data_IF_276453548705
#
_entry.id   IF_276453548705
#
_cell.length_a   1.000
_cell.length_b   1.000
_cell.length_c   1.000
_cell.angle_alpha   90.00
_cell.angle_beta   90.00
_cell.angle_gamma   90.00
#
_symmetry.space_group_name_H-M   'P 1'
#
loop_
_entity.id
_entity.type
_entity.pdbx_description
1 polymer ?
#
# COMPACT_ATOMS: atom_id res chain seq x y z
N UNK A 1 24.99 -8.21 24.61
CA UNK A 1 24.17 -9.15 23.49
C UNK A 1 23.65 -7.89 22.17
N UNK A 2 23.25 -8.49 21.25
CA UNK A 2 22.59 -7.61 20.23
C UNK A 2 21.61 -7.53 20.47
N UNK A 3 20.63 -6.55 20.48
CA UNK A 3 19.38 -6.16 19.96
C UNK A 3 18.45 -6.52 19.19
N UNK A 4 17.76 -7.48 19.40
CA UNK A 4 16.59 -7.92 18.23
C UNK A 4 16.23 -7.03 18.14
N UNK A 5 15.42 -6.87 16.82
CA UNK A 5 14.61 -5.39 16.90
C UNK A 5 12.84 -6.58 16.66
N UNK A 6 13.27 -7.15 15.73
CA UNK A 6 12.28 -7.63 15.37
C UNK A 6 12.53 -9.43 15.01
N UNK A 7 11.72 -10.20 14.57
CA UNK A 7 11.77 -11.52 14.15
C UNK A 7 10.07 -11.98 13.50
N UNK A 8 10.57 -12.57 12.53
CA UNK A 8 9.19 -13.46 11.83
C UNK A 8 9.44 -14.52 11.38
N UNK A 9 8.99 -15.60 11.13
CA UNK A 9 9.01 -17.07 10.85
C UNK A 9 10.23 -17.69 10.73
N UNK A 10 11.20 -16.88 9.54
CA UNK A 10 12.16 -16.79 8.82
C UNK A 10 13.37 -16.40 8.59
N UNK A 11 13.30 -14.97 9.46
CA UNK A 11 13.75 -13.58 9.37
C UNK A 11 13.96 -12.85 11.26
N UNK A 12 15.28 -12.64 10.95
CA UNK A 12 15.78 -11.95 12.61
C UNK A 12 16.46 -10.44 12.09
N UNK A 13 15.62 -9.19 12.45
CA UNK A 13 16.08 -7.88 12.31
C UNK A 13 16.99 -7.93 13.50
N UNK A 14 18.09 -7.37 13.32
CA UNK A 14 19.50 -7.01 14.65
C UNK A 14 19.49 -6.12 14.57
N UNK A 15 19.91 -4.69 15.52
CA UNK A 15 20.42 -3.49 15.35
C UNK A 15 21.85 -4.02 15.42
N UNK A 16 22.65 -2.99 14.19
CA UNK A 16 23.99 -2.55 13.94
C UNK A 16 24.59 -2.05 14.54
N UNK A 17 25.50 -2.22 15.28
CA UNK A 17 26.49 -1.03 16.52
C UNK A 17 26.77 0.27 15.52
N UNK A 18 26.06 0.16 14.39
CA UNK A 18 26.91 1.46 13.25
C UNK A 18 26.20 2.78 14.16
N UNK A 19 27.02 3.65 14.12
CA UNK A 19 27.11 5.24 14.39
C UNK A 19 25.94 5.36 14.23
N UNK A 20 24.63 6.14 14.99
CA UNK A 20 23.70 6.46 14.73
C UNK A 20 23.20 8.20 14.26
N UNK A 21 24.51 8.67 13.78
CA UNK A 21 24.88 9.97 13.13
C UNK A 21 25.03 9.40 11.71
N UNK A 22 25.57 8.45 11.10
CA UNK A 22 25.57 7.83 10.02
C UNK A 22 24.59 8.56 8.98
N UNK A 23 24.64 9.16 7.58
CA UNK A 23 23.45 9.27 7.02
C UNK A 23 22.69 8.60 6.89
N UNK A 24 21.70 8.16 7.18
CA UNK A 24 20.87 7.14 6.59
C UNK A 24 20.11 7.03 5.28
N UNK A 25 19.46 8.03 4.75
CA UNK A 25 18.99 8.30 3.73
C UNK A 25 19.95 9.34 3.05
N UNK A 26 20.56 8.87 1.49
CA UNK A 26 20.60 10.17 0.73
C UNK A 26 19.54 10.19 -0.51
N UNK A 27 19.34 11.94 -0.61
CA UNK A 27 18.65 12.34 -1.74
C UNK A 27 19.40 11.98 -3.20
N UNK A 28 18.45 11.70 -4.36
CA UNK A 28 19.25 11.81 -5.45
C UNK A 28 19.85 13.06 -6.08
N UNK A 29 19.65 14.06 -5.33
CA UNK A 29 20.10 15.95 -5.23
C UNK A 29 21.57 15.31 -4.72
N UNK A 30 21.48 15.22 -2.93
CA UNK A 30 23.14 14.95 -2.74
C UNK A 30 23.83 13.85 -3.33
N UNK A 31 23.33 13.11 -3.87
CA UNK A 31 23.99 12.29 -5.26
C UNK A 31 24.58 12.73 -5.88
N UNK A 32 24.31 13.40 -6.88
CA UNK A 32 24.36 14.14 -8.07
C UNK A 32 25.04 15.34 -7.55
N UNK A 33 25.03 15.97 -6.80
CA UNK A 33 26.16 16.89 -5.87
C UNK A 33 27.69 16.34 -5.60
N UNK A 34 27.44 15.19 -4.89
CA UNK A 34 28.66 14.46 -4.94
C UNK A 34 29.09 14.08 -6.08
N UNK A 35 28.88 13.36 -7.14
CA UNK A 35 29.45 13.30 -8.25
C UNK A 35 29.45 14.53 -9.31
N UNK A 36 28.74 15.85 -8.96
CA UNK A 36 29.28 17.22 -9.92
C UNK A 36 30.42 17.45 -8.96
N UNK A 37 31.18 17.17 -8.17
CA UNK A 37 32.44 17.52 -7.38
C UNK A 37 32.16 18.28 -5.90
N UNK A 38 31.20 18.38 -5.61
CA UNK A 38 30.76 18.84 -4.18
C UNK A 38 31.45 18.59 -3.00
N UNK A 39 32.37 19.10 -2.14
CA UNK A 39 33.46 18.10 -1.48
C UNK A 39 32.52 17.91 -0.20
N UNK A 40 31.50 19.36 0.45
CA UNK A 40 31.01 18.46 1.78
C UNK A 40 30.00 16.84 1.05
N UNK A 41 29.13 16.88 0.22
CA UNK A 41 28.33 16.26 -0.53
C UNK A 41 28.99 14.67 -0.92
N UNK A 42 30.29 14.91 -1.19
CA UNK A 42 31.16 13.47 -1.24
C UNK A 42 31.63 13.50 0.23
N UNK A 43 31.66 13.94 1.45
CA UNK A 43 31.96 14.00 2.61
C UNK A 43 30.88 13.40 3.12
N UNK A 44 29.47 13.64 2.80
CA UNK A 44 28.30 12.88 3.70
C UNK A 44 28.07 11.53 2.30
N UNK A 45 28.74 11.60 1.02
CA UNK A 45 28.44 10.06 0.64
C UNK A 45 29.50 9.15 1.08
N UNK A 46 30.55 9.49 1.24
CA UNK A 46 31.44 8.77 1.79
C UNK A 46 31.10 8.26 3.52
N UNK A 47 30.62 8.70 4.63
CA UNK A 47 30.17 8.48 5.47
C UNK A 47 29.03 7.55 5.64
N UNK A 48 28.33 7.84 4.29
CA UNK A 48 27.12 6.75 4.58
C UNK A 48 27.49 5.76 3.93
N UNK A 49 28.49 5.26 2.66
CA UNK A 49 29.35 4.21 2.07
C UNK A 49 29.88 3.25 3.12
N UNK A 50 30.76 4.11 4.32
CA UNK A 50 31.51 3.64 5.35
C UNK A 50 29.97 2.74 6.44
N UNK A 51 29.52 3.98 6.57
CA UNK A 51 28.64 2.90 7.84
C UNK A 51 27.78 1.76 7.15
N UNK A 52 27.28 1.76 5.36
CA UNK A 52 26.78 0.64 4.69
C UNK A 52 27.98 -0.68 4.94
N UNK A 53 28.79 -0.58 4.65
CA UNK A 53 29.46 -1.10 4.53
C UNK A 53 29.96 -2.01 5.99
N UNK A 54 30.12 -1.06 7.42
CA UNK A 54 29.90 -1.37 8.62
C UNK A 54 29.01 -2.56 8.90
N UNK A 55 27.74 -1.84 8.39
CA UNK A 55 26.70 -2.80 8.46
C UNK A 55 26.87 -4.12 8.23
N UNK A 56 26.92 -4.09 6.48
CA UNK A 56 27.23 -5.31 5.55
C UNK A 56 28.21 -6.55 6.36
N UNK A 57 29.41 -5.77 7.24
CA UNK A 57 30.60 -7.01 7.40
C UNK A 57 29.97 -7.29 8.95
N UNK A 58 29.20 -6.37 9.77
CA UNK A 58 28.68 -6.61 11.08
C UNK A 58 27.55 -7.89 10.64
N UNK A 59 26.36 -8.45 10.17
CA UNK A 59 25.73 -8.50 9.65
C UNK A 59 26.06 -10.10 9.14
N UNK A 60 27.32 -10.08 8.88
CA UNK A 60 27.47 -11.55 7.67
C UNK A 60 28.73 -11.86 8.65
N UNK A 61 29.54 -11.27 9.79
CA UNK A 61 30.08 -12.02 10.92
C UNK A 61 29.14 -12.38 11.91
N UNK A 62 27.80 -11.79 11.84
CA UNK A 62 27.05 -12.66 13.11
C UNK A 62 26.07 -13.34 12.44
N UNK A 63 25.84 -13.68 11.22
CA UNK A 63 25.38 -14.52 9.88
C UNK A 63 25.77 -15.81 10.19
N UNK A 64 27.43 -15.81 9.59
CA UNK A 64 28.23 -16.78 10.47
C UNK A 64 28.45 -17.60 11.73
N UNK A 65 28.28 -16.24 12.90
CA UNK A 65 28.78 -17.09 13.90
C UNK A 65 28.02 -17.59 14.83
N UNK A 66 26.18 -17.69 14.20
CA UNK A 66 24.76 -18.07 14.64
C UNK A 66 24.44 -19.21 13.41
N UNK A 67 25.29 -19.59 12.72
CA UNK A 67 25.13 -20.73 11.82
C UNK A 67 24.86 -21.78 12.17
N UNK A 68 24.66 -22.97 12.06
CA UNK A 68 24.72 -24.44 12.31
C UNK A 68 24.16 -25.06 11.50
N UNK A 69 25.04 -26.67 11.32
CA UNK A 69 25.07 -27.64 10.12
C UNK A 69 23.47 -27.94 9.75
N UNK A 70 22.44 -27.35 10.91
CA UNK A 70 21.28 -27.66 10.65
C UNK A 70 20.05 -26.65 10.44
N UNK A 71 20.66 -24.94 10.78
CA UNK A 71 19.93 -23.82 10.06
C UNK A 71 21.55 -22.92 9.96
N UNK A 72 21.49 -22.64 8.57
CA UNK A 72 21.92 -21.50 8.21
C UNK A 72 21.35 -20.15 7.72
N UNK A 73 22.32 -19.41 8.69
CA UNK A 73 21.80 -17.48 8.28
C UNK A 73 22.66 -17.08 7.56
N UNK A 74 21.61 -16.52 6.85
CA UNK A 74 22.22 -15.44 5.55
C UNK A 74 22.10 -14.06 5.96
N UNK A 75 23.04 -12.86 5.76
CA UNK A 75 22.77 -11.50 5.65
C UNK A 75 21.93 -11.53 4.39
N UNK A 76 21.01 -10.98 4.23
CA UNK A 76 19.98 -10.76 3.11
C UNK A 76 19.77 -9.59 2.89
N UNK A 77 19.62 -8.68 3.67
CA UNK A 77 19.32 -7.17 3.83
C UNK A 77 20.35 -6.16 4.66
N UNK A 78 20.48 -4.90 4.40
CA UNK A 78 20.97 -3.84 5.38
C UNK A 78 19.86 -2.73 5.13
N UNK A 79 19.40 -2.29 6.31
CA UNK A 79 18.05 -1.14 6.69
C UNK A 79 18.59 -0.10 7.11
N UNK A 80 18.49 0.94 6.73
CA UNK A 80 19.07 2.38 7.32
C UNK A 80 17.62 2.48 8.44
N UNK A 81 16.38 2.38 8.19
CA UNK A 81 15.61 2.69 8.56
C UNK A 81 14.86 1.44 8.46
N UNK A 82 13.60 1.42 9.79
CA UNK A 82 13.11 -0.33 9.92
C UNK A 82 11.83 0.83 10.85
N UNK A 83 10.51 0.27 10.40
CA UNK A 83 8.71 1.08 11.13
C UNK A 83 8.44 -0.37 11.19
N UNK A 84 7.83 -0.71 11.91
CA UNK A 84 6.96 -1.52 12.78
C UNK A 84 6.12 -1.14 13.65
N UNK A 85 4.71 -1.45 13.46
CA UNK A 85 3.40 -1.06 14.57
C UNK A 85 2.54 -1.93 14.54
N UNK A 86 1.82 -2.27 15.98
CA UNK A 86 0.84 -2.90 15.99
C UNK A 86 0.52 -4.19 15.81
N UNK A 87 0.48 -4.39 14.72
CA UNK A 87 0.83 -5.82 14.04
C UNK A 87 1.56 -6.90 13.63
N UNK A 88 1.74 -7.79 14.02
CA UNK A 88 2.69 -9.13 13.37
C UNK A 88 2.87 -9.22 11.78
N UNK A 89 4.05 -9.30 11.13
CA UNK A 89 4.10 -9.20 9.84
C UNK A 89 3.69 -8.06 9.11
N UNK A 90 3.85 -6.85 9.86
CA UNK A 90 3.71 -5.59 9.16
C UNK A 90 4.56 -4.85 9.70
N UNK A 91 5.50 -4.54 8.50
CA UNK A 91 6.57 -3.47 8.67
C UNK A 91 7.10 -2.99 7.51
N UNK A 92 7.45 -1.69 7.42
CA UNK A 92 8.19 -0.91 6.00
C UNK A 92 9.99 -0.87 6.62
N UNK A 93 10.88 -1.17 5.45
CA UNK A 93 12.43 -0.22 5.64
C UNK A 93 12.99 0.09 4.78
N UNK A 94 13.66 1.16 5.03
CA UNK A 94 14.72 1.38 3.93
C UNK A 94 15.82 0.80 3.42
N UNK A 95 15.42 0.05 2.59
CA UNK A 95 16.77 -0.98 1.74
C UNK A 95 18.15 -0.38 1.54
N UNK A 96 18.97 -0.28 2.25
CA UNK A 96 20.13 0.43 1.13
C UNK A 96 21.43 -0.13 1.09
N UNK A 97 21.60 -1.82 1.49
CA UNK A 97 21.82 -3.14 0.52
C UNK A 97 21.30 -4.32 0.42
N UNK A 98 21.26 -5.19 -0.81
CA UNK A 98 22.66 -4.35 -1.99
C UNK A 98 21.93 -3.62 -2.60
N UNK A 99 20.81 -3.88 -2.98
CA UNK A 99 20.13 -2.67 -3.75
C UNK A 99 19.16 -1.14 -2.62
N UNK A 100 19.25 -0.24 -3.38
CA UNK A 100 18.70 0.61 -2.60
C UNK A 100 16.80 0.89 -2.82
N UNK A 101 16.13 0.25 -1.87
CA UNK A 101 14.74 -0.24 -2.08
C UNK A 101 13.95 -0.03 -0.91
N UNK A 102 12.50 0.30 -1.61
CA UNK A 102 11.63 0.44 0.10
C UNK A 102 11.03 -0.92 0.36
N UNK A 103 11.47 -1.53 1.35
CA UNK A 103 10.88 -2.64 2.25
C UNK A 103 9.37 -2.46 2.60
N UNK A 104 8.33 -3.15 1.67
CA UNK A 104 7.03 -3.46 2.61
C UNK A 104 6.78 -4.85 2.95
N UNK A 105 6.21 -4.94 3.85
CA UNK A 105 5.55 -6.27 4.22
C UNK A 105 4.33 -5.90 4.92
N UNK A 106 3.14 -6.67 4.42
CA UNK A 106 1.82 -6.63 5.56
C UNK A 106 0.91 -5.68 5.17
N UNK A 107 1.00 -4.20 4.34
CA UNK A 107 0.01 -3.40 4.09
C UNK A 107 -0.32 -4.07 2.56
N UNK A 108 -1.67 -3.14 2.55
CA UNK A 108 -2.52 -3.67 1.24
C UNK A 108 -2.50 -2.68 -0.07
N UNK A 109 -0.87 -2.44 -0.14
CA UNK A 109 -0.59 -1.94 -1.27
C UNK A 109 -0.83 -2.53 -2.66
N UNK A 110 -0.75 -3.91 -2.19
CA UNK A 110 -0.46 -5.00 -4.04
C UNK A 110 -1.60 -5.57 -4.14
N UNK A 111 -2.75 -5.03 -3.50
CA UNK A 111 -4.54 -6.16 -3.47
C UNK A 111 -4.80 -5.68 -4.46
N UNK A 112 -6.10 -6.71 -5.20
CA UNK A 112 -6.28 -6.63 -6.93
C UNK A 112 -7.87 -5.67 -6.65
N UNK A 113 -8.01 -5.28 -5.30
CA UNK A 113 -9.47 -4.50 -4.63
C UNK A 113 -8.78 -3.12 -4.31
N UNK A 114 -7.33 -2.90 -4.55
CA UNK A 114 -6.96 -1.11 -3.93
C UNK A 114 -7.36 -0.13 -5.39
N UNK A 115 -7.61 0.91 -4.71
CA UNK A 115 -7.22 1.61 -6.13
C UNK A 115 -5.93 2.68 -6.08
N UNK A 116 -5.79 3.13 -7.20
CA UNK A 116 -4.55 4.24 -7.47
C UNK A 116 -4.56 5.26 -6.06
N UNK A 117 -5.77 5.99 -5.77
CA UNK A 117 -5.36 7.23 -4.69
C UNK A 117 -5.03 6.67 -3.57
N UNK A 118 -5.89 5.27 -2.98
CA UNK A 118 -4.84 4.66 -2.02
C UNK A 118 -3.59 3.96 -2.51
N UNK A 119 -3.03 3.84 -2.99
CA UNK A 119 -1.61 2.97 -3.17
C UNK A 119 -1.00 4.12 -3.11
N UNK A 120 -0.86 5.13 -3.55
CA UNK A 120 -0.19 6.40 -4.28
C UNK A 120 -0.20 7.15 -2.69
N UNK A 121 -1.40 7.15 -1.89
CA UNK A 121 -0.97 7.81 -0.53
C UNK A 121 -0.37 6.96 -0.04
N UNK A 122 -0.59 5.73 0.10
CA UNK A 122 -0.18 4.50 1.01
C UNK A 122 1.54 4.77 1.23
N UNK A 123 1.89 5.35 0.03
CA UNK A 123 3.74 5.39 -0.61
C UNK A 123 4.06 6.30 -0.20
N UNK A 124 3.46 7.19 -0.13
CA UNK A 124 3.89 8.85 0.81
C UNK A 124 3.58 8.48 1.93
N UNK A 125 2.93 7.60 2.50
CA UNK A 125 2.67 7.93 4.20
C UNK A 125 3.90 6.68 4.52
N UNK A 126 4.39 6.10 4.18
CA UNK A 126 5.66 5.06 4.12
C UNK A 126 7.10 6.21 4.02
N UNK A 127 6.99 7.22 2.67
CA UNK A 127 8.12 8.15 3.44
C UNK A 127 8.35 8.45 4.46
N UNK A 128 6.66 9.35 4.72
CA UNK A 128 6.68 10.02 6.07
C UNK A 128 7.35 9.63 6.91
N UNK A 129 7.20 8.33 7.48
CA UNK A 129 7.08 7.35 8.44
C UNK A 129 8.53 6.74 8.56
N UNK A 130 8.89 6.71 7.54
CA UNK A 130 10.53 6.55 7.59
C UNK A 130 11.82 7.83 7.84
N UNK A 131 11.10 8.88 7.16
CA UNK A 131 11.53 10.10 7.63
C UNK A 131 11.16 10.69 9.18
N UNK A 132 10.71 9.54 10.24
CA UNK A 132 10.18 10.06 11.71
C UNK A 132 9.33 11.40 11.66
N UNK A 133 8.50 11.90 10.03
CA UNK A 133 7.97 12.81 10.33
C UNK A 133 6.44 12.96 10.83
N UNK A 134 6.30 12.27 11.82
CA UNK A 134 4.82 12.04 12.19
C UNK A 134 3.91 12.77 11.93
N UNK A 135 4.40 14.09 12.23
CA UNK A 135 2.77 15.22 12.15
C UNK A 135 2.66 15.48 10.65
N UNK A 136 3.50 15.72 9.76
CA UNK A 136 3.36 15.89 8.48
C UNK A 136 2.29 14.83 7.68
N UNK A 137 3.16 13.45 8.31
CA UNK A 137 2.31 12.00 7.90
C UNK A 137 0.50 12.20 8.41
N UNK A 138 0.25 12.28 9.57
CA UNK A 138 -1.01 12.88 10.27
C UNK A 138 -1.80 13.78 8.94
N UNK A 139 -1.06 14.83 9.10
CA UNK A 139 -2.07 16.02 8.20
C UNK A 139 -2.05 15.28 6.74
N UNK A 140 -0.90 15.09 6.08
CA UNK A 140 -1.58 14.20 5.21
C UNK A 140 -2.04 13.38 4.75
N UNK A 141 -2.73 12.51 5.59
CA UNK A 141 -3.41 11.89 5.79
C UNK A 141 -5.04 11.70 6.12
N UNK A 142 -5.20 12.95 6.84
CA UNK A 142 -5.97 13.76 7.22
C UNK A 142 -6.87 14.40 5.62
N UNK A 143 -5.96 14.94 5.05
CA UNK A 143 -5.88 15.49 3.57
C UNK A 143 -6.10 14.90 2.83
N UNK A 144 -6.02 13.60 2.56
CA UNK A 144 -6.32 12.66 1.32
C UNK A 144 -7.75 11.92 1.67
N UNK A 145 -7.34 11.72 3.48
CA UNK A 145 -8.90 10.98 3.56
C UNK A 145 -10.29 12.45 3.28
N UNK A 146 -10.11 13.66 3.32
CA UNK A 146 -10.79 14.47 3.39
C UNK A 146 -11.32 14.97 1.66
N UNK A 147 -10.25 14.85 1.02
CA UNK A 147 -10.46 14.93 -0.50
C UNK A 147 -11.33 14.11 -1.08
N UNK A 148 -11.54 12.77 -0.59
CA UNK A 148 -12.08 11.55 -0.85
C UNK A 148 -13.27 11.96 -0.31
N UNK A 149 -14.07 12.59 0.80
CA UNK A 149 -15.36 12.51 1.05
C UNK A 149 -15.80 14.03 0.51
N UNK A 150 -15.39 15.08 0.01
CA UNK A 150 -15.89 16.05 -0.52
C UNK A 150 -16.09 15.61 -2.17
N UNK A 151 -15.60 14.53 -2.66
CA UNK A 151 -15.61 13.92 -3.87
C UNK A 151 -14.56 14.60 -5.03
N UNK A 152 -13.48 15.22 -4.33
CA UNK A 152 -12.48 16.12 -5.15
C UNK A 152 -11.43 15.31 -5.49
N UNK A 153 -11.44 14.05 -5.49
CA UNK A 153 -10.66 13.05 -6.29
C UNK A 153 -11.46 12.54 -7.53
N UNK A 154 -11.00 12.29 -8.63
CA UNK A 154 -10.69 12.13 -9.82
C UNK A 154 -11.35 10.65 -9.92
N UNK A 155 -12.99 10.25 -10.92
CA UNK A 155 -13.18 9.04 -10.61
C UNK A 155 -11.82 7.48 -10.93
N UNK A 156 -11.83 8.34 -11.96
CA UNK A 156 -10.17 7.33 -12.35
C UNK A 156 -9.48 6.76 -11.40
N UNK A 157 -9.00 7.59 -10.60
CA UNK A 157 -8.11 7.72 -9.03
C UNK A 157 -8.76 6.48 -8.29
N UNK A 158 -9.97 6.62 -8.05
CA UNK A 158 -10.64 5.66 -7.20
C UNK A 158 -11.20 4.27 -8.01
N UNK A 159 -10.82 3.70 -9.21
CA UNK A 159 -11.66 2.96 -9.78
C UNK A 159 -10.70 1.19 -9.42
N UNK A 160 -11.85 0.55 -8.91
CA UNK A 160 -11.51 -0.94 -8.92
C UNK A 160 -11.89 -1.39 -9.76
N UNK A 161 -10.98 -3.18 -10.00
CA UNK A 161 -10.91 -3.81 -10.64
C UNK A 161 -10.62 -5.37 -9.93
N UNK A 162 -11.90 -6.58 -10.75
CA UNK A 162 -11.63 -7.64 -9.93
C UNK A 162 -12.04 -8.37 -11.42
N UNK A 163 -11.23 -9.73 -10.96
CA UNK A 163 -11.17 -11.10 -11.96
C UNK A 163 -12.81 -11.59 -11.88
N UNK A 164 -13.69 -11.47 -13.17
CA UNK A 164 -15.27 -12.17 -12.98
C UNK A 164 -15.32 -13.68 -14.29
N UNK A 165 -15.46 -14.54 -13.16
CA UNK A 165 -15.54 -15.95 -13.52
C UNK A 165 -17.14 -16.26 -14.21
N UNK A 166 -16.87 -16.84 -15.25
CA UNK A 166 -18.32 -17.46 -15.47
C UNK A 166 -18.23 -18.51 -16.62
N UNK A 167 -19.07 -19.22 -17.11
CA UNK A 167 -19.21 -20.07 -18.01
C UNK A 167 -20.27 -19.65 -19.27
N UNK A 168 -18.98 -19.41 -20.35
CA UNK A 168 -20.09 -18.92 -21.64
C UNK A 168 -20.70 -20.20 -22.28
N UNK A 169 -22.09 -19.69 -22.21
CA UNK A 169 -22.83 -21.15 -22.31
C UNK A 169 -22.99 -20.75 -24.55
N UNK A 170 -23.23 -19.80 -24.46
CA UNK A 170 -23.36 -19.49 -25.82
C UNK A 170 -22.25 -18.24 -26.14
N UNK A 171 -22.07 -18.61 -28.05
CA UNK A 171 -20.69 -17.39 -28.46
C UNK A 171 -20.96 -17.05 -29.26
N UNK A 172 -20.97 -16.06 -30.07
CA UNK A 172 -20.63 -14.65 -29.00
C UNK A 172 -21.80 -14.53 -28.20
N UNK A 173 -21.24 -13.72 -27.00
CA UNK A 173 -21.85 -13.40 -25.97
C UNK A 173 -22.68 -12.12 -26.56
N UNK A 174 -24.11 -12.28 -26.31
CA UNK A 174 -24.85 -11.20 -26.74
C UNK A 174 -26.29 -10.70 -25.45
N UNK A 175 -26.00 -11.76 -24.31
CA UNK A 175 -26.95 -11.26 -23.71
C UNK A 175 -26.29 -11.88 -22.24
N UNK A 176 -27.31 -11.97 -21.12
CA UNK A 176 -26.80 -11.92 -20.14
C UNK A 176 -26.65 -13.62 -19.95
N UNK A 177 -28.13 -14.33 -20.57
CA UNK A 177 -28.03 -15.95 -20.53
C UNK A 177 -27.61 -16.26 -21.36
N UNK A 178 -26.40 -15.76 -21.84
CA UNK A 178 -24.88 -16.36 -22.74
C UNK A 178 -24.33 -16.49 -21.51
N UNK A 179 -24.21 -16.52 -20.16
CA UNK A 179 -23.05 -16.84 -19.50
C UNK A 179 -23.70 -17.04 -18.23
N UNK A 180 -23.44 -18.14 -17.80
CA UNK A 180 -23.92 -19.31 -16.51
C UNK A 180 -22.73 -18.14 -15.64
N UNK A 181 -23.01 -17.68 -14.64
CA UNK A 181 -22.36 -16.79 -13.26
C UNK A 181 -23.14 -17.82 -12.34
N UNK A 182 -23.38 -18.99 -12.35
CA UNK A 182 -23.90 -19.72 -10.51
C UNK A 182 -22.71 -20.93 -10.62
N UNK A 183 -22.32 -21.21 -11.62
CA UNK A 183 -21.08 -22.34 -11.83
C UNK A 183 -19.68 -21.79 -10.24
N UNK A 184 -19.51 -20.42 -10.71
CA UNK A 184 -18.82 -19.70 -9.95
C UNK A 184 -18.70 -18.94 -8.76
N UNK A 185 -20.10 -18.80 -8.39
CA UNK A 185 -20.63 -17.79 -7.45
C UNK A 185 -21.91 -18.15 -6.94
N UNK A 186 -21.89 -18.67 -5.83
CA UNK A 186 -23.55 -18.95 -4.68
C UNK A 186 -24.01 -18.20 -4.75
N UNK A 187 -23.44 -16.97 -4.76
CA UNK A 187 -24.84 -15.79 -5.06
C UNK A 187 -24.11 -14.72 -5.95
N UNK A 188 -24.09 -14.66 -7.53
CA UNK A 188 -24.07 -14.27 -8.45
C UNK A 188 -24.87 -12.61 -8.42
N UNK A 189 -25.53 -12.60 -7.80
CA UNK A 189 -26.65 -11.18 -7.68
C UNK A 189 -26.11 -10.15 -6.74
N UNK A 190 -25.13 -10.78 -5.57
CA UNK A 190 -24.40 -9.75 -4.77
C UNK A 190 -23.20 -9.57 -4.96
N UNK A 191 -22.26 -10.49 -5.71
CA UNK A 191 -20.89 -10.26 -6.43
C UNK A 191 -20.88 -9.05 -7.61
N UNK A 192 -20.27 -8.01 -7.33
CA UNK A 192 -20.28 -6.38 -7.69
C UNK A 192 -19.69 -6.85 -9.26
N UNK A 193 -18.36 -7.30 -9.14
CA UNK A 193 -17.86 -8.14 -10.55
C UNK A 193 -18.87 -8.51 -11.82
N UNK A 194 -19.63 -9.45 -11.42
CA UNK A 194 -20.72 -10.10 -12.13
C UNK A 194 -21.80 -9.24 -12.64
N UNK A 195 -22.19 -8.65 -11.70
CA UNK A 195 -23.13 -7.10 -11.73
C UNK A 195 -22.42 -6.19 -13.05
N UNK A 196 -21.19 -5.80 -12.74
CA UNK A 196 -20.78 -5.14 -13.54
C UNK A 196 -20.15 -5.59 -14.86
N UNK A 197 -19.76 -7.03 -15.48
CA UNK A 197 -19.81 -8.07 -16.37
C UNK A 197 -21.54 -7.74 -17.25
N UNK A 198 -22.55 -8.34 -16.29
CA UNK A 198 -24.17 -8.16 -17.05
C UNK A 198 -24.53 -6.59 -17.65
N UNK A 199 -23.33 -5.78 -16.88
CA UNK A 199 -24.18 -4.54 -17.16
C UNK A 199 -23.26 -4.05 -18.71
N UNK A 200 -21.83 -4.57 -19.06
CA UNK A 200 -20.88 -4.48 -20.03
C UNK A 200 -21.59 -5.36 -21.23
N UNK A 201 -22.26 -6.71 -20.91
CA UNK A 201 -23.14 -7.06 -21.85
C UNK A 201 -24.00 -6.35 -22.53
N UNK A 202 -24.44 -5.85 -21.51
CA UNK A 202 -26.23 -4.87 -21.92
C UNK A 202 -25.67 -3.76 -22.97
N UNK A 203 -24.85 -3.51 -23.23
CA UNK A 203 -24.04 -2.62 -23.76
C UNK A 203 -23.59 -2.97 -25.18
N UNK A 204 -23.68 -4.41 -25.26
CA UNK A 204 -23.00 -4.93 -26.34
C UNK A 204 -21.46 -5.00 -25.82
N UNK A 205 -20.67 -5.15 -25.19
CA UNK A 205 -19.73 -5.29 -24.60
C UNK A 205 -19.21 -6.92 -24.20
N UNK A 206 -18.44 -7.77 -25.12
CA UNK A 206 -18.35 -9.05 -24.56
C UNK A 206 -17.79 -9.39 -23.59
N UNK A 207 -17.80 -10.55 -23.00
CA UNK A 207 -17.06 -11.16 -21.82
C UNK A 207 -16.67 -12.28 -22.28
N UNK A 208 -15.58 -12.65 -21.68
CA UNK A 208 -14.66 -14.05 -21.29
C UNK A 208 -14.13 -14.35 -20.01
N UNK A 209 -14.35 -15.53 -19.28
CA UNK A 209 -14.81 -16.15 -18.05
C UNK A 209 -12.41 -15.67 -17.50
N UNK A 210 -12.81 -15.44 -16.37
CA UNK A 210 -11.76 -14.49 -16.26
C UNK A 210 -11.27 -13.29 -16.56
N UNK A 211 -11.92 -12.59 -17.27
CA UNK A 211 -11.55 -11.39 -17.44
C UNK A 211 -11.41 -10.02 -16.24
N UNK A 212 -11.23 -9.42 -16.52
CA UNK A 212 -10.92 -8.27 -15.00
C UNK A 212 -11.73 -7.24 -15.77
N UNK A 213 -12.76 -6.91 -14.81
CA UNK A 213 -14.01 -5.72 -14.77
C UNK A 213 -13.36 -4.66 -14.28
N UNK A 214 -13.63 -3.27 -14.44
CA UNK A 214 -13.08 -2.19 -13.99
C UNK A 214 -14.79 -1.40 -13.12
N UNK A 215 -14.63 -0.98 -12.73
CA UNK A 215 -15.81 -0.48 -12.12
C UNK A 215 -15.37 0.63 -10.86
N UNK A 216 -16.69 1.49 -10.49
CA UNK A 216 -17.23 2.61 -9.21
C UNK A 216 -17.38 1.89 -8.44
N UNK A 217 -17.72 2.02 -7.37
CA UNK A 217 -18.63 2.07 -6.21
C UNK A 217 -19.71 3.65 -5.88
N UNK A 218 -20.54 3.22 -6.07
CA UNK A 218 -21.56 4.80 -6.62
C UNK A 218 -22.46 4.88 -5.48
N UNK A 219 -23.03 3.39 -4.29
CA UNK A 219 -23.80 3.93 -3.22
C UNK A 219 -23.19 2.90 -2.69
N UNK A 220 -22.94 2.98 -1.59
CA UNK A 220 -22.22 1.77 -0.19
C UNK A 220 -23.44 1.32 0.10
N UNK A 221 -24.45 2.22 0.80
CA UNK A 221 -25.58 2.22 1.29
C UNK A 221 -26.64 1.01 0.65
N UNK A 222 -26.46 0.83 -0.36
CA UNK A 222 -28.11 -0.37 -0.99
C UNK A 222 -27.20 -1.38 -0.95
N UNK A 223 -28.02 -2.70 -0.85
CA UNK A 223 -27.90 -4.02 -0.85
C UNK A 223 -28.18 -4.37 -1.80
N UNK A 224 -27.50 -4.99 -2.74
CA UNK A 224 -25.96 -5.22 -3.43
C UNK A 224 -25.94 -3.44 -3.25
N UNK A 225 -24.23 -3.22 -3.03
CA UNK A 225 -23.95 -2.16 -2.97
C UNK A 225 -24.18 -1.79 -4.47
N UNK A 226 -24.27 -0.61 -5.01
CA UNK A 226 -24.57 -0.20 -6.47
C UNK A 226 -23.06 -0.09 -7.11
N UNK A 227 -23.06 0.14 -8.01
CA UNK A 227 -21.78 0.22 -9.08
C UNK A 227 -21.49 0.09 -10.39
N UNK A 228 -20.94 0.72 -11.06
CA UNK A 228 -20.70 1.51 -12.13
C UNK A 228 -20.16 1.12 -13.19
N UNK A 229 -19.64 0.30 -14.33
CA UNK A 229 -18.75 -0.32 -15.17
C UNK A 229 -17.64 0.59 -15.19
N UNK A 230 -16.47 0.72 -15.31
CA UNK A 230 -15.64 1.82 -15.59
C UNK A 230 -14.99 1.45 -17.16
N UNK A 231 -15.20 2.50 -18.26
CA UNK A 231 -15.22 1.37 -19.60
C UNK A 231 -14.05 2.71 -20.23
N UNK A 232 -13.22 2.33 -21.35
CA UNK A 232 -12.62 2.86 -21.97
C UNK A 232 -13.02 4.27 -23.04
N UNK A 233 -14.21 4.84 -21.98
CA UNK A 233 -14.94 6.10 -22.66
C UNK A 233 -15.06 6.97 -22.05
N UNK A 234 -14.60 8.10 -22.73
CA UNK A 234 -14.59 9.16 -22.28
C UNK A 234 -15.49 10.29 -21.38
N UNK A 235 -16.17 9.72 -22.18
CA UNK A 235 -17.88 10.42 -22.47
C UNK A 235 -18.57 9.79 -21.16
N UNK A 236 -18.16 8.13 -21.19
CA UNK A 236 -19.03 7.43 -20.14
C UNK A 236 -18.08 7.50 -18.77
N UNK A 237 -16.87 7.83 -18.19
CA UNK A 237 -16.32 8.59 -17.54
C UNK A 237 -16.48 9.47 -16.85
N UNK A 238 -16.75 10.25 -17.44
CA UNK A 238 -17.45 12.12 -17.32
C UNK A 238 -18.27 12.20 -16.27
N UNK A 239 -19.22 11.02 -16.79
CA UNK A 239 -20.70 10.49 -15.89
C UNK A 239 -20.50 9.94 -14.48
N UNK A 240 -19.46 9.16 -14.40
CA UNK A 240 -18.95 8.22 -13.19
C UNK A 240 -19.01 9.51 -11.72
N UNK A 241 -20.38 9.28 -11.16
CA UNK A 241 -19.63 9.53 -9.51
C UNK A 241 -19.29 8.49 -8.93
N UNK A 242 -18.79 8.60 -7.49
CA UNK A 242 -18.50 7.78 -6.61
C UNK A 242 -19.03 8.06 -5.35
N UNK A 243 -18.89 6.89 -4.12
CA UNK A 243 -19.56 7.31 -2.49
C UNK A 243 -18.39 7.26 -2.40
N UNK A 244 -17.79 9.12 -1.70
CA UNK A 244 -16.84 9.78 -1.21
C UNK A 244 -16.36 8.93 0.08
N UNK A 245 -17.48 8.83 0.96
CA UNK A 245 -17.67 8.33 2.44
C UNK A 245 -17.28 6.55 1.85
N UNK A 246 -17.44 5.80 1.18
CA UNK A 246 -17.12 4.16 1.32
C UNK A 246 -15.58 4.44 0.83
N UNK A 247 -15.29 5.28 -0.26
CA UNK A 247 -13.95 5.13 -0.34
C UNK A 247 -12.70 6.27 0.43
N UNK A 248 -13.36 6.86 1.49
CA UNK A 248 -13.00 7.59 2.62
C UNK A 248 -12.38 6.89 3.62
N UNK A 249 -13.16 5.91 3.87
CA UNK A 249 -13.35 4.79 5.56
C UNK A 249 -12.28 3.87 5.13
N UNK A 250 -12.46 3.27 3.38
CA UNK A 250 -11.10 2.26 2.84
C UNK A 250 -9.84 2.65 2.92
N UNK A 251 -9.44 4.09 2.71
CA UNK A 251 -8.50 5.17 3.10
C UNK A 251 -7.89 4.80 4.27
N UNK A 252 -8.79 5.46 5.17
CA UNK A 252 -8.53 5.43 7.11
C UNK A 252 -8.28 4.81 7.39
N UNK A 253 -8.92 3.58 7.22
CA UNK A 253 -8.63 2.10 7.51
C UNK A 253 -7.07 1.33 7.06
N UNK A 254 -6.86 1.87 6.21
CA UNK A 254 -5.47 1.71 5.44
C UNK A 254 -3.85 2.33 6.02
N UNK A 255 -4.26 4.00 6.14
CA UNK A 255 -3.13 4.52 6.50
C UNK A 255 -3.40 4.65 8.01
N UNK A 256 -4.83 4.63 9.12
CA UNK A 256 -5.25 4.59 10.38
C UNK A 256 -4.08 3.32 10.87
N UNK A 257 -3.95 2.56 10.17
CA UNK A 257 -2.51 1.23 10.95
C UNK A 257 -1.36 2.04 10.95
N UNK A 258 -0.98 2.74 10.38
CA UNK A 258 0.41 3.64 10.58
C UNK A 258 0.07 4.69 11.30
N UNK A 259 -0.80 5.68 11.05
CA UNK A 259 -1.15 6.50 12.03
C UNK A 259 -1.52 6.30 13.42
N UNK A 260 -2.20 5.23 13.97
CA UNK A 260 -1.81 5.18 15.38
C UNK A 260 -0.52 5.18 16.37
N UNK A 261 0.18 4.52 15.40
CA UNK A 261 1.58 4.98 15.60
C UNK A 261 1.95 6.14 16.47
N UNK A 262 1.03 6.82 15.64
CA UNK A 262 1.27 9.03 15.86
C UNK A 262 -0.19 9.33 16.64
N UNK A 263 -0.70 8.43 17.09
CA UNK A 263 -1.97 8.82 18.23
C UNK A 263 -3.24 8.79 17.16
N UNK A 264 -3.42 8.43 16.02
CA UNK A 264 -4.34 8.72 15.20
C UNK A 264 -4.96 7.69 14.41
N UNK A 265 -6.08 6.86 15.07
CA UNK A 265 -7.04 6.21 14.65
C UNK A 265 -8.14 6.72 13.27
N UNK A 266 -8.09 5.53 12.62
CA UNK A 266 -9.10 5.71 11.26
C UNK A 266 -10.59 6.78 11.58
N UNK A 267 -10.87 6.22 12.77
CA UNK A 267 -12.15 6.92 13.13
C UNK A 267 -11.93 8.26 13.09
N UNK A 268 -10.66 8.62 13.71
CA UNK A 268 -10.01 10.33 14.23
C UNK A 268 -9.98 10.91 12.89
N UNK A 269 -8.93 10.17 11.80
CA UNK A 269 -8.91 10.45 10.16
C UNK A 269 -10.49 10.81 9.69
N UNK A 270 -11.66 9.90 9.92
CA UNK A 270 -12.71 10.13 9.12
C UNK A 270 -13.63 11.47 9.93
N UNK A 271 -13.36 11.50 11.14
CA UNK A 271 -13.86 12.59 12.03
C UNK A 271 -13.02 13.73 11.89
N UNK A 272 -11.62 14.15 11.17
CA UNK A 272 -11.36 15.10 11.26
C UNK A 272 -10.02 16.01 12.43
N UNK A 273 -10.60 15.35 13.57
CA UNK A 273 -10.43 15.51 14.95
C UNK A 273 -10.44 14.51 15.70
N UNK A 274 -9.00 14.61 17.07
CA UNK A 274 -9.52 13.24 17.70
C UNK A 274 -10.51 13.47 18.71
N UNK A 275 -11.15 12.31 18.94
CA UNK A 275 -12.33 11.94 19.80
C UNK A 275 -11.62 12.30 21.30
N UNK A 276 -11.07 13.08 21.28
CA UNK A 276 -11.31 12.73 23.47
C UNK A 276 -12.40 12.23 24.02
N UNK A 277 -12.07 11.19 24.58
CA UNK A 277 -13.08 10.33 25.47
C UNK A 277 -13.22 11.43 26.69
N UNK A 278 -14.72 11.49 26.67
CA UNK A 278 -15.00 12.59 28.03
C UNK A 278 -14.72 11.71 29.53
N UNK A 279 -14.13 10.73 29.17
CA UNK A 279 -13.86 9.63 30.51
C UNK A 279 -12.22 9.81 30.83
N UNK A 280 -11.64 10.32 30.04
CA UNK A 280 -9.97 10.35 30.65
C UNK A 280 -9.56 11.47 31.49
N UNK A 281 -10.54 11.32 32.43
CA UNK A 281 -9.88 11.92 33.93
C UNK A 281 -9.92 11.58 35.08
#
# INVERSE_FOLDING_TARGET
GHGVVYSDTDSIFVRSPVDQNAPRILSEEEFTEAENGDAAAKKVLQEHRDAVQSMVDFGTQLAERYSRDSAVLEFEKGLSVFFSHGAKKRYIGQVVWPDKEMLVRGYETQRTDSFIYLTSTMKEIFRYALADQGDALVAFAKKRVEALRQGEVPASQVVLAKSCKGRVVRTPVKSRDDVDFTRDYTNPDSMAQVRVARQRIDRGLGFTSGMKVSYVVSDATKRPMSVVPWLDNEEDQAKVSYDGRFYAERLAAAVGRITEAFGWEAKDLMAGNKQTSLFSF
#
